data_IF_130269627171
#
_entry.id   IF_130269627171
#
_cell.length_a   1.000
_cell.length_b   1.000
_cell.length_c   1.000
_cell.angle_alpha   90.00
_cell.angle_beta   90.00
_cell.angle_gamma   90.00
#
_symmetry.space_group_name_H-M   'P 1'
#
loop_
_entity.id
_entity.type
_entity.pdbx_description
1 polymer ?
#
# COMPACT_ATOMS: atom_id res chain seq x y z
N UNK A 1 -12.39 -9.45 13.44
CA UNK A 1 -12.95 -10.30 11.84
C UNK A 1 -13.79 -9.32 11.30
N UNK A 2 -14.79 -8.87 11.28
CA UNK A 2 -15.61 -7.72 10.85
C UNK A 2 -15.19 -6.19 10.77
N UNK A 3 -14.59 -6.09 11.33
CA UNK A 3 -13.81 -4.82 11.31
C UNK A 3 -12.61 -4.81 10.53
N UNK A 4 -11.55 -5.30 11.19
CA UNK A 4 -10.52 -5.88 10.21
C UNK A 4 -10.67 -5.73 8.95
N UNK A 5 -11.43 -6.61 8.19
CA UNK A 5 -12.17 -6.55 6.88
C UNK A 5 -12.39 -5.54 6.36
N UNK A 6 -13.24 -4.18 6.87
CA UNK A 6 -13.38 -3.13 6.64
C UNK A 6 -12.24 -1.80 6.44
N UNK A 7 -11.22 -2.21 7.12
CA UNK A 7 -10.08 -1.50 7.56
C UNK A 7 -8.82 -1.81 6.39
N UNK A 8 -8.75 -3.47 6.14
CA UNK A 8 -8.20 -3.55 4.56
C UNK A 8 -8.92 -2.72 3.35
N UNK A 9 -10.28 -3.00 3.45
CA UNK A 9 -11.20 -2.65 2.26
C UNK A 9 -10.80 -1.51 1.64
N UNK A 10 -11.38 -0.20 3.41
CA UNK A 10 -10.90 1.23 2.89
C UNK A 10 -8.85 1.45 2.85
N UNK A 11 -8.39 0.46 3.34
CA UNK A 11 -6.54 1.16 2.74
C UNK A 11 -6.29 0.53 1.15
N UNK A 12 -7.03 -0.50 1.35
CA UNK A 12 -6.66 -0.66 -0.26
C UNK A 12 -7.70 -0.11 -1.70
N UNK A 13 -8.80 0.47 -1.48
CA UNK A 13 -9.09 1.07 -2.08
C UNK A 13 -8.97 2.91 -2.29
N UNK A 14 -8.11 3.32 -1.09
CA UNK A 14 -7.08 4.62 -0.93
C UNK A 14 -6.15 4.77 -2.07
N UNK A 15 -5.32 3.30 -1.20
CA UNK A 15 -4.31 2.91 -2.22
C UNK A 15 -4.13 3.07 -3.95
N UNK A 16 -5.59 2.79 -4.57
CA UNK A 16 -5.80 2.40 -5.35
C UNK A 16 -6.52 3.47 -6.40
N UNK A 17 -7.16 4.20 -5.49
CA UNK A 17 -7.10 5.86 -5.92
C UNK A 17 -6.02 6.81 -6.10
N UNK A 18 -5.16 6.66 -4.87
CA UNK A 18 -3.84 7.01 -5.01
C UNK A 18 -2.73 6.85 -6.19
N UNK A 19 -2.79 5.40 -6.31
CA UNK A 19 -2.30 4.92 -7.90
C UNK A 19 -2.50 5.38 -9.19
N UNK A 20 -4.08 5.70 -9.11
CA UNK A 20 -4.89 6.52 -10.07
C UNK A 20 -4.05 7.55 -10.44
N UNK A 21 -4.18 8.41 -9.22
CA UNK A 21 -3.80 9.99 -9.53
C UNK A 21 -2.29 9.85 -9.93
N UNK A 22 -1.31 9.00 -9.58
CA UNK A 22 -0.20 9.27 -9.89
C UNK A 22 0.50 8.68 -11.05
N UNK A 23 -0.66 7.83 -11.69
CA UNK A 23 -0.58 7.46 -12.85
C UNK A 23 -0.71 8.63 -13.98
N UNK A 24 -1.64 9.62 -13.51
CA UNK A 24 -2.09 10.94 -14.52
C UNK A 24 -1.08 11.43 -14.20
N UNK A 25 0.01 11.79 -13.96
CA UNK A 25 1.17 12.53 -13.57
C UNK A 25 1.68 12.18 -13.96
N UNK A 26 2.22 10.73 -14.50
CA UNK A 26 3.24 9.78 -14.84
C UNK A 26 4.15 9.43 -13.88
N UNK A 27 3.77 9.69 -12.74
CA UNK A 27 4.60 9.67 -11.51
C UNK A 27 5.22 8.00 -11.10
N UNK A 28 4.03 7.18 -11.68
CA UNK A 28 4.05 5.95 -11.93
C UNK A 28 4.01 5.18 -13.40
N UNK A 29 5.41 4.49 -13.49
CA UNK A 29 5.18 3.25 -14.50
C UNK A 29 4.25 2.10 -14.49
N UNK A 30 3.59 1.56 -15.46
CA UNK A 30 2.80 0.75 -15.18
C UNK A 30 3.47 -0.59 -15.24
N UNK A 31 4.66 -0.91 -16.02
CA UNK A 31 6.16 -1.76 -15.78
C UNK A 31 6.47 -2.11 -14.04
N UNK A 32 6.36 -0.77 -13.59
CA UNK A 32 7.22 -0.72 -12.32
C UNK A 32 5.83 -1.57 -11.28
N UNK A 33 4.44 -0.97 -11.30
CA UNK A 33 3.50 -1.48 -10.77
C UNK A 33 3.32 -2.83 -10.84
N UNK A 34 3.24 -3.53 -12.33
CA UNK A 34 3.25 -4.94 -12.65
C UNK A 34 4.19 -5.83 -12.11
N UNK A 35 5.33 -5.33 -12.20
CA UNK A 35 6.34 -5.96 -10.91
C UNK A 35 6.18 -6.02 -9.54
N UNK A 36 6.04 -5.28 -8.91
CA UNK A 36 5.84 -4.77 -7.58
C UNK A 36 5.06 -6.00 -7.44
N UNK A 37 3.28 -6.13 -7.89
CA UNK A 37 2.26 -6.93 -7.71
C UNK A 37 2.70 -8.24 -7.78
N UNK A 38 3.55 -8.44 -8.73
CA UNK A 38 4.52 -10.17 -8.95
C UNK A 38 5.08 -10.20 -7.84
N UNK A 39 5.80 -9.20 -6.92
CA UNK A 39 6.90 -10.03 -6.24
C UNK A 39 5.94 -10.61 -5.41
N UNK A 40 6.93 -11.60 -4.74
CA UNK A 40 6.26 -12.89 -3.59
C UNK A 40 6.70 -12.17 -2.33
N UNK A 41 5.19 -12.63 -1.65
CA UNK A 41 5.26 -11.31 -0.02
C UNK A 41 6.47 -12.06 0.56
N UNK A 42 7.14 -10.94 1.30
CA UNK A 42 8.63 -11.15 1.58
C UNK A 42 8.42 -12.39 2.77
N UNK A 43 9.29 -13.51 2.43
CA UNK A 43 9.59 -14.62 3.31
C UNK A 43 10.44 -14.30 4.44
N UNK A 44 10.12 -13.66 5.57
CA UNK A 44 10.24 -13.02 6.79
C UNK A 44 8.97 -13.48 8.05
N UNK A 45 9.51 -13.37 8.97
CA UNK A 45 8.73 -13.84 10.31
C UNK A 45 8.12 -11.64 10.44
N UNK A 46 6.68 -11.96 9.71
CA UNK A 46 5.87 -11.21 9.95
C UNK A 46 6.12 -10.24 11.33
N UNK A 47 7.80 -9.07 11.22
CA UNK A 47 8.10 -8.77 12.48
C UNK A 47 6.83 -7.14 12.75
N UNK A 48 5.97 -7.13 13.76
CA UNK A 48 5.23 -6.64 14.28
C UNK A 48 6.10 -4.83 14.23
N UNK A 49 5.18 -4.23 13.47
CA UNK A 49 6.36 -2.88 13.34
C UNK A 49 5.79 -2.28 14.46
N UNK A 50 7.35 -1.15 14.67
CA UNK A 50 6.77 -0.22 16.36
C UNK A 50 5.76 0.47 16.02
N UNK A 51 5.34 0.97 17.01
CA UNK A 51 3.99 2.03 17.36
C UNK A 51 4.53 3.21 16.62
N UNK A 52 3.37 3.65 15.30
CA UNK A 52 3.87 4.99 14.59
C UNK A 52 4.63 5.06 13.29
N UNK A 53 4.92 3.57 12.76
CA UNK A 53 6.41 3.33 12.01
C UNK A 53 5.27 3.79 10.66
N UNK A 54 3.60 4.07 10.56
CA UNK A 54 3.19 4.56 9.81
C UNK A 54 2.95 6.40 9.60
N UNK A 55 3.32 7.08 10.32
CA UNK A 55 3.32 8.15 11.14
C UNK A 55 3.97 9.05 10.26
N UNK A 56 2.82 9.43 9.02
CA UNK A 56 3.52 10.68 8.21
C UNK A 56 3.69 11.88 8.61
N UNK A 57 4.48 12.48 8.98
CA UNK A 57 4.46 13.82 9.70
C UNK A 57 4.89 14.87 8.45
N UNK A 58 3.53 15.19 8.31
CA UNK A 58 3.49 16.51 7.62
C UNK A 58 3.39 18.05 8.22
N UNK A 59 5.05 18.22 8.29
CA UNK A 59 5.21 19.73 8.69
C UNK A 59 5.46 20.36 7.51
#
# INVERSE_FOLDING_TARGET
MVLDYLTILAQSTHALLGLGSWSTLNLVKTEDVIKVSNMPDANGEEEEFEDGWDCIDVT
#
